data_IF_286157914755
#
_entry.id   IF_286157914755
#
_cell.length_a   1.000
_cell.length_b   1.000
_cell.length_c   1.000
_cell.angle_alpha   90.00
_cell.angle_beta   90.00
_cell.angle_gamma   90.00
#
_symmetry.space_group_name_H-M   'P 1'
#
loop_
_entity.id
_entity.type
_entity.pdbx_description
1 polymer ?
#
# COMPACT_ATOMS: atom_id res chain seq x y z
N UNK A 1 13.49 -18.87 -9.72
CA UNK A 1 12.57 -17.77 -9.46
C UNK A 1 13.58 -16.38 -9.76
N UNK A 2 13.42 -15.50 -10.59
CA UNK A 2 13.88 -14.30 -10.99
C UNK A 2 14.05 -13.41 -10.33
N UNK A 3 15.30 -12.60 -10.23
CA UNK A 3 15.57 -11.89 -9.57
C UNK A 3 14.73 -10.41 -9.58
N UNK A 4 14.90 -9.71 -8.42
CA UNK A 4 14.33 -8.78 -8.32
C UNK A 4 14.91 -7.26 -9.20
N UNK A 5 15.71 -7.78 -9.80
CA UNK A 5 16.09 -6.22 -11.14
C UNK A 5 15.21 -6.70 -12.01
N UNK A 6 14.45 -8.00 -12.47
CA UNK A 6 14.12 -8.49 -13.57
C UNK A 6 13.14 -7.35 -13.69
N UNK A 7 12.00 -7.28 -15.37
CA UNK A 7 10.97 -6.49 -15.72
C UNK A 7 9.93 -6.95 -14.73
N UNK A 8 9.21 -6.18 -13.94
CA UNK A 8 7.54 -6.66 -13.06
C UNK A 8 6.61 -5.97 -13.42
N UNK A 9 5.87 -7.13 -13.81
CA UNK A 9 4.52 -6.81 -14.15
C UNK A 9 3.80 -5.77 -13.00
N UNK A 10 4.14 -5.83 -11.91
CA UNK A 10 3.13 -5.40 -10.68
C UNK A 10 3.62 -5.85 -9.69
N UNK A 11 3.98 -3.99 -8.70
CA UNK A 11 4.02 -4.62 -7.14
C UNK A 11 2.58 -4.93 -6.48
N UNK A 12 3.01 -5.73 -5.45
CA UNK A 12 1.99 -5.70 -4.56
C UNK A 12 2.10 -5.72 -3.08
N UNK A 13 0.91 -5.17 -2.55
CA UNK A 13 1.21 -4.54 -1.56
C UNK A 13 -0.04 -4.60 -0.89
N UNK A 14 0.02 -4.80 0.75
CA UNK A 14 -1.02 -5.27 1.64
C UNK A 14 -1.24 -3.71 2.55
N UNK A 15 -2.67 -3.15 2.42
CA UNK A 15 -3.02 -1.79 3.31
C UNK A 15 -2.90 -2.44 5.20
N UNK A 16 -2.25 -1.65 5.74
CA UNK A 16 -2.60 -2.30 7.24
C UNK A 16 -3.70 -1.82 7.74
N UNK A 17 -4.68 -2.92 9.30
CA UNK A 17 -5.29 -2.62 9.32
C UNK A 17 -5.38 -1.45 10.71
N UNK A 18 -5.84 -0.63 11.06
CA UNK A 18 -6.42 0.00 12.36
C UNK A 18 -5.87 -0.87 13.30
N UNK A 19 -6.24 -1.52 13.51
CA UNK A 19 -6.30 -2.42 14.61
C UNK A 19 -5.85 -3.92 14.45
N UNK A 20 -4.48 -3.75 13.73
CA UNK A 20 -3.56 -4.64 13.31
C UNK A 20 -2.36 -4.45 14.67
N UNK A 21 -1.49 -5.93 14.27
CA UNK A 21 -0.28 -5.55 15.37
C UNK A 21 0.88 -5.18 14.38
N UNK A 22 0.55 -5.06 13.02
CA UNK A 22 2.01 -4.38 12.25
C UNK A 22 2.59 -2.97 12.76
N UNK A 23 1.77 -1.79 12.99
CA UNK A 23 2.12 -0.55 13.40
C UNK A 23 2.00 -0.19 15.22
N UNK A 24 2.04 -0.71 15.95
CA UNK A 24 1.49 -0.85 17.20
C UNK A 24 1.45 1.31 17.98
N UNK A 25 0.45 1.74 17.93
CA UNK A 25 0.32 3.09 18.76
C UNK A 25 0.66 3.81 17.28
N UNK A 26 1.72 3.29 16.32
CA UNK A 26 1.47 4.36 15.09
C UNK A 26 0.68 4.25 13.89
N UNK A 27 -0.62 3.76 13.78
CA UNK A 27 -1.32 3.37 13.04
C UNK A 27 -1.24 4.86 11.86
N UNK A 28 -1.63 5.59 12.43
CA UNK A 28 -2.31 7.22 11.77
C UNK A 28 -1.06 7.34 11.12
N UNK A 29 -0.35 7.77 11.26
CA UNK A 29 1.09 7.87 10.56
C UNK A 29 1.51 6.66 9.65
N UNK A 30 0.91 5.83 9.05
CA UNK A 30 1.63 5.08 8.33
C UNK A 30 0.81 4.91 7.06
N UNK A 31 -0.58 5.28 6.88
CA UNK A 31 -1.12 5.32 5.26
C UNK A 31 -0.67 6.32 4.69
N UNK A 32 -0.12 7.38 5.24
CA UNK A 32 0.23 8.76 4.26
C UNK A 32 1.53 7.98 3.87
N UNK A 33 2.23 7.43 4.59
CA UNK A 33 3.82 7.03 3.77
C UNK A 33 3.45 5.93 2.91
N UNK A 34 2.16 5.26 3.28
CA UNK A 34 2.24 3.50 2.32
C UNK A 34 1.58 4.46 1.00
N UNK A 35 0.98 5.60 0.92
CA UNK A 35 0.48 6.82 -0.16
C UNK A 35 1.41 6.96 -0.65
N UNK A 36 2.19 7.74 -0.01
CA UNK A 36 4.00 8.10 -0.87
C UNK A 36 4.53 6.97 -1.93
N UNK A 37 4.88 5.98 -1.11
CA UNK A 37 5.80 4.88 -1.63
C UNK A 37 4.92 4.48 -2.50
N UNK A 38 3.24 4.12 -2.64
CA UNK A 38 2.63 3.51 -3.65
C UNK A 38 2.58 4.48 -4.95
N UNK A 39 2.44 6.01 -4.82
CA UNK A 39 2.88 7.04 -5.71
C UNK A 39 3.91 6.34 -6.71
N UNK A 40 5.20 6.62 -5.76
CA UNK A 40 6.80 6.54 -6.36
C UNK A 40 6.73 4.84 -7.19
N UNK A 41 5.69 3.97 -6.86
CA UNK A 41 6.17 2.81 -7.20
C UNK A 41 5.12 2.81 -8.82
N UNK A 42 4.13 3.56 -8.20
CA UNK A 42 3.35 3.86 -9.68
C UNK A 42 3.82 4.74 -10.99
N UNK A 43 4.78 4.93 -10.72
CA UNK A 43 5.52 6.09 -11.52
C UNK A 43 6.30 5.35 -12.38
N UNK A 44 6.53 3.34 -12.15
CA UNK A 44 7.58 2.49 -13.11
C UNK A 44 6.93 1.36 -13.46
N UNK A 45 5.41 0.95 -12.81
CA UNK A 45 5.20 -0.12 -13.11
C UNK A 45 3.35 -0.20 -12.21
N UNK A 46 2.63 -1.50 -12.44
CA UNK A 46 1.21 -1.45 -12.04
C UNK A 46 1.40 -1.38 -10.34
N UNK A 47 0.68 -1.19 -9.58
CA UNK A 47 0.49 -1.09 -8.23
C UNK A 47 -0.71 -1.94 -8.23
N UNK A 48 -0.69 -2.86 -7.45
CA UNK A 48 -2.00 -4.13 -7.21
C UNK A 48 -1.74 -4.08 -5.24
N UNK A 49 -3.09 -3.49 -4.39
CA UNK A 49 -3.08 -3.61 -3.33
C UNK A 49 -4.34 -4.03 -2.80
N UNK A 50 -3.93 -5.27 -1.80
CA UNK A 50 -4.72 -6.11 -1.27
C UNK A 50 -5.63 -5.06 -0.09
N UNK A 51 -7.08 -4.78 -0.06
CA UNK A 51 -7.47 -4.34 1.15
C UNK A 51 -8.60 -4.90 1.62
N UNK A 52 -8.91 -4.63 3.24
CA UNK A 52 -9.65 -5.78 3.42
C UNK A 52 -11.44 -5.52 3.56
N UNK A 53 -11.48 -4.32 3.50
CA UNK A 53 -13.18 -4.30 3.34
C UNK A 53 -13.44 -3.03 2.87
N UNK A 54 -14.79 -2.48 2.73
CA UNK A 54 -15.10 -1.75 1.70
C UNK A 54 -15.02 -0.36 2.23
N UNK A 55 -14.61 -0.25 4.03
CA UNK A 55 -14.68 1.04 4.73
C UNK A 55 -13.42 1.42 4.83
N UNK A 56 -12.50 0.42 4.67
CA UNK A 56 -11.06 0.53 4.34
C UNK A 56 -10.31 1.25 3.02
N UNK A 57 -11.28 0.69 2.05
CA UNK A 57 -11.09 1.09 0.68
C UNK A 57 -11.35 2.50 0.51
N UNK A 58 -11.99 3.14 1.27
CA UNK A 58 -12.44 4.68 1.08
C UNK A 58 -11.35 5.53 1.77
N UNK A 59 -10.96 4.83 2.92
CA UNK A 59 -9.99 5.71 3.91
C UNK A 59 -8.59 5.61 2.22
N UNK A 60 -8.27 4.46 2.27
CA UNK A 60 -6.98 4.14 1.36
C UNK A 60 -7.19 4.90 0.26
N UNK A 61 -7.90 5.17 -0.53
CA UNK A 61 -8.26 6.51 -1.59
C UNK A 61 -8.30 7.74 -0.74
N UNK A 62 -8.71 8.11 -0.24
CA UNK A 62 -8.38 9.83 0.57
C UNK A 62 -6.97 9.43 0.39
N UNK A 63 -5.83 8.59 1.27
CA UNK A 63 -4.79 8.68 1.48
C UNK A 63 -3.99 9.00 -0.30
N UNK A 64 -4.42 8.01 -1.32
CA UNK A 64 -3.72 8.20 -2.41
C UNK A 64 -4.15 9.53 -3.40
N UNK A 65 -4.99 10.09 -3.03
CA UNK A 65 -5.33 11.61 -3.87
C UNK A 65 -4.08 12.70 -3.64
#
# INVERSE_FOLDING_TARGET
MPAEWEPHAATWLTWPKPNGISFPGRYKEIPPILAKLVKLISEGEEVHINIWDKELELLAKRSLE
#
